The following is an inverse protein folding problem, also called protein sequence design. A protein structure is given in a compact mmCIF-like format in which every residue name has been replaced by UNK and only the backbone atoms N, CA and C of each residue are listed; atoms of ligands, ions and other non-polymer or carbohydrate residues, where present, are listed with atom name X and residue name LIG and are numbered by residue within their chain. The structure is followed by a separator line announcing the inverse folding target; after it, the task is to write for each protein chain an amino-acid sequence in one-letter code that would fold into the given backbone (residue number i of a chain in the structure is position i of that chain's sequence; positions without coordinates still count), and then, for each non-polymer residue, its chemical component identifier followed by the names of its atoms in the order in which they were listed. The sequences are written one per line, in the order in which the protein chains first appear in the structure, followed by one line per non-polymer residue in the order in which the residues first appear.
data_IF_924593078723
#
_entry.id   IF_924593078723
#
_cell.length_a   1.000
_cell.length_b   1.000
_cell.length_c   1.000
_cell.angle_alpha   90.00
_cell.angle_beta   90.00
_cell.angle_gamma   90.00
#
_symmetry.space_group_name_H-M   'P 1'
#
loop_
_entity.id
_entity.type
_entity.pdbx_description
1 polymer ?
#
# COMPACT_ATOMS: atom_id res chain seq x y z
N UNK A 1 -45.98 -12.73 -18.01
CA UNK A 1 -45.14 -13.40 -18.12
C UNK A 1 -43.80 -12.49 -17.86
N UNK A 2 -43.45 -12.96 -16.28
CA UNK A 2 -42.06 -11.82 -16.32
C UNK A 2 -40.96 -12.92 -16.64
N UNK A 3 -39.72 -12.20 -17.01
CA UNK A 3 -39.03 -12.77 -17.82
C UNK A 3 -37.63 -11.96 -16.74
N UNK A 4 -37.18 -12.41 -15.51
CA UNK A 4 -35.96 -11.39 -14.60
C UNK A 4 -34.53 -12.00 -15.20
N UNK A 5 -34.00 -11.18 -16.02
CA UNK A 5 -32.74 -11.10 -16.61
C UNK A 5 -31.90 -10.82 -15.11
N UNK A 6 -31.33 -11.92 -14.86
CA UNK A 6 -30.22 -12.15 -14.01
C UNK A 6 -28.88 -11.66 -14.07
N UNK A 7 -28.24 -10.42 -13.54
CA UNK A 7 -27.01 -10.18 -13.97
C UNK A 7 -25.99 -11.24 -13.52
N UNK A 8 -25.55 -12.13 -14.57
CA UNK A 8 -24.54 -12.90 -13.98
C UNK A 8 -23.01 -11.90 -13.96
N UNK A 9 -22.49 -11.77 -12.89
CA UNK A 9 -21.23 -10.80 -12.94
C UNK A 9 -20.45 -11.90 -12.91
N UNK A 10 -19.52 -11.84 -14.12
CA UNK A 10 -18.65 -12.76 -14.26
C UNK A 10 -17.35 -12.49 -13.40
N UNK A 11 -17.66 -13.84 -12.13
CA UNK A 11 -15.94 -13.89 -11.53
C UNK A 11 -14.85 -14.33 -12.58
N UNK A 12 -14.17 -13.74 -13.31
CA UNK A 12 -12.82 -14.02 -14.00
C UNK A 12 -11.68 -15.02 -12.93
N UNK A 13 -12.45 -16.01 -12.84
CA UNK A 13 -11.29 -16.39 -12.26
C UNK A 13 -9.90 -16.95 -13.01
N UNK A 14 -8.63 -16.25 -12.98
CA UNK A 14 -7.68 -16.48 -13.01
C UNK A 14 -6.60 -17.96 -12.95
N UNK A 15 -7.47 -18.78 -13.56
CA UNK A 15 -6.64 -20.29 -13.56
C UNK A 15 -5.28 -20.24 -13.97
N UNK A 16 -4.33 -20.36 -12.98
CA UNK A 16 -3.08 -20.27 -13.09
C UNK A 16 -2.65 -22.11 -12.91
N UNK A 17 -2.90 -22.34 -14.81
CA UNK A 17 -2.16 -23.36 -15.15
C UNK A 17 -0.64 -23.57 -14.92
N UNK A 18 -0.37 -24.38 -14.56
CA UNK A 18 1.06 -24.70 -13.80
C UNK A 18 2.37 -24.36 -14.70
N UNK A 19 3.04 -23.31 -13.94
CA UNK A 19 4.46 -22.99 -14.01
C UNK A 19 4.95 -22.62 -12.06
N UNK A 20 5.91 -23.45 -11.95
CA UNK A 20 6.48 -23.32 -11.12
C UNK A 20 6.83 -22.12 -10.93
N UNK A 21 6.21 -21.37 -10.19
CA UNK A 21 6.28 -19.86 -9.40
C UNK A 21 5.59 -18.77 -8.54
N UNK A 22 4.25 -19.59 -9.08
CA UNK A 22 2.85 -19.03 -8.48
C UNK A 22 3.05 -19.08 -6.68
N UNK A 23 3.40 -18.33 -5.57
CA UNK A 23 2.81 -18.31 -4.39
C UNK A 23 1.69 -18.81 -4.13
N UNK A 24 0.72 -20.10 -3.92
CA UNK A 24 -1.21 -19.96 -4.22
C UNK A 24 -1.58 -19.02 -3.18
N UNK A 25 -2.61 -18.61 -4.01
CA UNK A 25 -3.89 -17.86 -4.17
C UNK A 25 -4.07 -16.89 -3.55
N UNK A 26 -3.16 -15.56 -4.15
CA UNK A 26 -3.57 -14.52 -3.56
C UNK A 26 -4.81 -13.66 -4.22
N UNK A 27 -5.69 -13.69 -4.53
CA UNK A 27 -6.82 -13.04 -4.87
C UNK A 27 -7.15 -11.54 -4.65
N UNK A 28 -6.80 -10.71 -5.84
CA UNK A 28 -7.28 -9.67 -6.10
C UNK A 28 -8.24 -8.87 -6.32
N UNK A 29 -9.05 -7.79 -5.70
CA UNK A 29 -10.27 -7.69 -5.90
C UNK A 29 -10.18 -5.91 -6.14
N UNK A 30 -10.92 -5.40 -6.41
CA UNK A 30 -11.42 -3.76 -6.87
C UNK A 30 -12.56 -3.95 -6.19
N UNK A 31 -12.30 -2.35 -5.79
CA UNK A 31 -14.06 -1.53 -5.47
C UNK A 31 -15.10 -2.11 -6.96
N UNK A 32 -16.29 -1.95 -6.62
CA UNK A 32 -17.37 -2.31 -7.37
C UNK A 32 -17.24 -1.20 -8.27
N UNK A 33 -16.90 -1.87 -10.08
CA UNK A 33 -16.89 -1.23 -11.19
C UNK A 33 -15.84 -0.40 -11.47
N UNK A 34 -14.83 -0.77 -10.98
CA UNK A 34 -13.52 -0.62 -11.13
C UNK A 34 -13.06 -1.55 -12.02
N UNK A 35 -11.78 -1.48 -12.98
CA UNK A 35 -11.03 -2.97 -13.46
C UNK A 35 -9.52 -2.90 -12.68
N UNK A 36 -9.30 -4.17 -12.54
CA UNK A 36 -8.21 -4.87 -11.77
C UNK A 36 -7.20 -4.85 -13.39
N UNK A 37 -5.69 -3.99 -12.88
CA UNK A 37 -4.84 -4.13 -14.29
C UNK A 37 -3.07 -4.44 -13.83
N UNK A 38 -2.87 -4.80 -14.81
CA UNK A 38 -1.14 -5.08 -14.22
C UNK A 38 -1.16 -6.58 -13.84
N UNK A 39 -0.24 -7.23 -13.84
CA UNK A 39 0.04 -8.65 -13.60
C UNK A 39 1.07 -8.63 -12.54
N UNK A 40 0.82 -9.53 -11.62
CA UNK A 40 2.03 -9.74 -10.90
C UNK A 40 3.14 -10.86 -11.16
N UNK A 41 4.12 -10.90 -10.68
CA UNK A 41 5.38 -11.66 -10.97
C UNK A 41 5.00 -13.16 -11.23
N UNK A 42 5.17 -13.68 -12.58
CA UNK A 42 6.96 -13.32 -13.07
C UNK A 42 7.01 -12.47 -14.38
N UNK A 43 5.02 -11.90 -14.70
CA UNK A 43 4.70 -11.40 -16.13
C UNK A 43 4.83 -10.30 -15.41
N UNK A 44 4.60 -9.73 -14.85
CA UNK A 44 4.57 -8.29 -14.76
C UNK A 44 5.20 -7.69 -12.95
N UNK A 45 5.55 -6.32 -13.05
CA UNK A 45 5.53 -5.91 -11.50
C UNK A 45 4.53 -5.16 -10.05
N UNK A 46 3.46 -4.61 -11.19
CA UNK A 46 2.48 -4.12 -10.27
C UNK A 46 0.91 -4.46 -10.56
N UNK A 47 0.25 -4.28 -9.85
CA UNK A 47 -0.95 -4.81 -9.59
C UNK A 47 -2.16 -3.69 -9.22
N UNK A 48 -3.21 -2.42 -10.12
CA UNK A 48 -3.77 -2.08 -9.11
C UNK A 48 -5.11 -1.84 -9.83
N UNK A 49 -6.10 -1.26 -9.02
CA UNK A 49 -7.74 -0.86 -9.22
C UNK A 49 -7.48 0.60 -10.32
N UNK A 50 -8.65 0.69 -11.62
CA UNK A 50 -8.08 1.77 -12.09
C UNK A 50 -9.96 1.41 -12.37
N UNK A 51 -10.73 2.87 -11.99
CA UNK A 51 -12.07 3.68 -12.59
C UNK A 51 -11.25 4.52 -13.84
N UNK A 52 -12.31 5.19 -14.23
CA UNK A 52 -13.00 5.55 -15.44
C UNK A 52 -13.43 6.47 -15.08
N UNK A 53 -12.70 8.70 -14.91
CA UNK A 53 -13.10 9.93 -14.24
C UNK A 53 -12.47 10.35 -15.45
N UNK A 54 -13.89 11.33 -16.00
CA UNK A 54 -14.33 12.05 -16.81
C UNK A 54 -13.32 11.54 -18.64
N UNK A 55 -13.29 10.24 -18.68
CA UNK A 55 -12.91 9.25 -20.25
C UNK A 55 -11.25 9.39 -20.26
N UNK A 56 -11.16 9.74 -18.62
CA UNK A 56 -9.22 9.64 -18.58
C UNK A 56 -9.38 8.22 -16.84
N UNK A 57 -8.08 7.35 -17.57
CA UNK A 57 -7.80 6.59 -16.29
C UNK A 57 -7.42 6.90 -15.45
N UNK A 58 -7.73 6.62 -13.72
CA UNK A 58 -7.74 6.75 -12.43
C UNK A 58 -7.29 5.50 -11.69
N UNK A 59 -5.97 5.60 -11.30
CA UNK A 59 -5.97 4.34 -10.23
C UNK A 59 -7.04 4.50 -8.98
N UNK A 60 -7.99 3.97 -8.44
CA UNK A 60 -8.57 3.57 -7.72
C UNK A 60 -8.55 2.26 -6.67
N UNK A 61 -8.90 2.16 -5.24
CA UNK A 61 -8.57 0.75 -5.11
C UNK A 61 -7.08 0.66 -4.67
N UNK A 62 -6.96 -1.07 -4.48
CA UNK A 62 -5.52 -1.73 -4.55
C UNK A 62 -4.43 -1.38 -5.44
N UNK A 63 -3.20 -1.32 -5.01
CA UNK A 63 -2.21 -1.10 -5.18
C UNK A 63 -1.12 -1.76 -4.64
N UNK A 64 -0.35 -2.52 -5.72
CA UNK A 64 0.54 -3.41 -4.99
C UNK A 64 1.82 -3.16 -6.02
N UNK A 65 3.09 -3.44 -5.92
CA UNK A 65 4.49 -3.40 -6.76
C UNK A 65 5.05 -4.53 -6.30
N UNK A 66 6.24 -5.29 -6.92
CA UNK A 66 7.35 -6.37 -6.32
C UNK A 66 8.44 -5.49 -7.34
N UNK A 67 9.57 -6.79 -6.46
CA UNK A 67 10.62 -6.13 -7.30
C UNK A 67 10.71 -7.55 -8.75
N UNK A 68 11.65 -7.39 -9.11
CA UNK A 68 11.83 -8.46 -10.28
C UNK A 68 12.21 -9.91 -9.96
N UNK A 69 12.91 -9.73 -8.44
CA UNK A 69 12.96 -11.13 -7.50
C UNK A 69 11.57 -11.78 -7.43
N UNK A 70 10.46 -10.94 -7.59
CA UNK A 70 8.98 -11.27 -7.48
C UNK A 70 8.93 -10.91 -5.37
N UNK A 71 9.41 -10.58 -4.65
CA UNK A 71 9.29 -9.66 -3.35
C UNK A 71 8.30 -8.46 -3.35
N UNK A 72 7.30 -8.78 -2.58
CA UNK A 72 6.58 -7.44 -2.36
C UNK A 72 7.11 -6.12 -1.88
N UNK A 73 7.30 -4.85 -2.85
CA UNK A 73 7.71 -3.55 -2.19
C UNK A 73 7.15 -2.73 -1.46
N UNK A 74 5.84 -2.53 -2.41
CA UNK A 74 4.72 -1.59 -1.63
C UNK A 74 3.77 -2.33 -1.57
N UNK A 75 2.76 -2.03 -0.90
CA UNK A 75 1.11 -2.31 -1.13
C UNK A 75 0.52 -0.44 -0.27
N UNK A 76 -0.79 -0.60 -1.13
CA UNK A 76 -1.95 0.44 -0.15
C UNK A 76 -2.96 0.47 -1.28
N UNK A 77 -3.19 1.34 -1.16
CA UNK A 77 -5.14 1.91 -1.88
C UNK A 77 -4.34 3.32 -2.65
N UNK A 78 -5.57 3.91 -3.58
CA UNK A 78 -5.39 4.73 -4.43
C UNK A 78 -6.83 4.69 -3.80
N UNK A 79 -7.36 6.44 -3.90
CA UNK A 79 -8.62 6.80 -4.49
C UNK A 79 -8.55 8.25 -5.11
N UNK A 80 -9.30 8.25 -6.17
CA UNK A 80 -9.26 8.94 -6.92
C UNK A 80 -8.16 9.48 -7.58
N UNK A 81 -7.12 8.98 -7.57
CA UNK A 81 -5.47 8.93 -8.21
C UNK A 81 -4.95 9.32 -7.46
N UNK A 82 -5.15 9.50 -5.88
CA UNK A 82 -4.41 9.84 -5.18
C UNK A 82 -4.15 8.88 -4.02
N UNK A 83 -2.89 8.77 -3.41
CA UNK A 83 -2.51 7.76 -2.32
C UNK A 83 -4.02 7.84 -0.80
N UNK A 84 -4.36 6.99 -1.04
CA UNK A 84 -5.43 6.98 0.37
C UNK A 84 -5.21 5.72 1.74
N UNK A 85 -5.47 5.87 2.96
CA UNK A 85 -4.98 5.00 4.05
C UNK A 85 -3.85 4.37 3.91
N UNK A 86 -3.91 3.44 4.59
CA UNK A 86 -2.70 2.75 5.45
C UNK A 86 -1.86 2.17 4.12
N UNK A 87 -0.50 2.73 3.89
CA UNK A 87 0.66 2.59 2.75
C UNK A 87 1.62 1.56 3.41
N UNK A 88 2.23 0.64 2.74
CA UNK A 88 3.09 -0.40 3.51
C UNK A 88 4.48 -0.47 2.57
N UNK A 89 5.49 -0.22 2.96
CA UNK A 89 6.56 -0.48 2.50
C UNK A 89 7.58 -1.57 3.00
N UNK A 90 7.96 -2.59 2.24
CA UNK A 90 9.55 -3.53 2.44
C UNK A 90 10.63 -3.47 2.31
N UNK A 91 11.07 -4.30 2.60
CA UNK A 91 12.36 -4.65 2.43
C UNK A 91 12.49 -5.75 1.39
N UNK A 92 13.55 -5.79 0.30
CA UNK A 92 13.91 -7.23 -0.72
C UNK A 92 13.62 -8.50 -0.18
N UNK A 93 14.29 -8.49 1.17
CA UNK A 93 14.17 -9.95 2.07
C UNK A 93 12.78 -10.15 2.73
N UNK A 94 11.52 -9.15 2.14
CA UNK A 94 10.16 -9.37 2.55
C UNK A 94 9.69 -8.93 3.91
N UNK A 95 10.52 -8.26 4.76
CA UNK A 95 10.20 -7.58 6.11
C UNK A 95 9.78 -6.46 6.02
N UNK A 96 8.75 -5.95 6.92
CA UNK A 96 8.25 -4.40 6.78
C UNK A 96 9.16 -3.39 6.83
N UNK A 97 9.34 -2.37 6.08
CA UNK A 97 10.21 -1.14 6.15
C UNK A 97 9.68 -0.02 6.77
N UNK A 98 8.16 0.31 6.24
CA UNK A 98 7.29 1.33 7.02
C UNK A 98 6.17 0.81 6.83
N UNK A 99 5.43 1.70 8.18
CA UNK A 99 3.62 1.99 7.36
C UNK A 99 3.67 3.62 7.70
N UNK A 100 2.76 4.04 6.48
CA UNK A 100 2.18 5.44 6.78
C UNK A 100 1.01 5.23 6.48
N UNK A 101 0.76 6.58 6.55
CA UNK A 101 -0.57 6.42 6.15
C UNK A 101 -1.35 8.02 5.12
N UNK A 102 -1.75 8.20 4.47
CA UNK A 102 -2.31 9.07 3.18
C UNK A 102 -3.40 9.48 3.80
N UNK A 103 -3.95 10.60 3.57
CA UNK A 103 -5.38 11.02 3.00
C UNK A 103 -5.31 12.47 1.73
N UNK A 104 -5.98 12.18 0.66
CA UNK A 104 -6.02 12.57 -0.47
C UNK A 104 -4.56 12.89 -1.05
N UNK A 105 -3.49 12.16 -1.11
CA UNK A 105 -2.44 12.27 -1.33
C UNK A 105 -1.51 13.08 -0.51
N UNK A 106 -2.04 13.19 0.60
CA UNK A 106 -1.15 13.94 1.84
C UNK A 106 -0.88 13.39 3.05
N UNK A 107 0.35 12.39 3.76
CA UNK A 107 0.54 12.17 4.42
C UNK A 107 0.04 12.65 5.79
N UNK A 108 -0.89 11.68 6.73
CA UNK A 108 -1.74 12.02 7.84
C UNK A 108 -1.83 10.95 8.73
N UNK A 109 -1.23 11.11 9.76
CA UNK A 109 -1.73 9.97 10.95
C UNK A 109 -0.58 9.63 11.35
N UNK A 110 -0.20 8.33 11.89
CA UNK A 110 0.88 7.69 12.31
C UNK A 110 2.06 7.18 11.21
N UNK A 111 3.25 7.50 11.49
CA UNK A 111 4.36 6.66 10.61
C UNK A 111 4.87 5.88 11.79
N UNK A 112 4.97 4.26 10.91
CA UNK A 112 6.33 3.76 11.59
C UNK A 112 7.38 3.15 10.66
N UNK A 113 8.58 3.13 11.68
CA UNK A 113 9.44 2.54 10.78
C UNK A 113 10.06 1.78 11.66
N UNK A 114 10.58 0.26 10.61
CA UNK A 114 12.03 -0.68 11.36
C UNK A 114 12.52 -1.03 10.51
N UNK A 115 14.06 -1.43 11.32
CA UNK A 115 15.24 -1.77 10.55
C UNK A 115 15.08 -3.31 9.92
N UNK A 116 15.99 -4.00 9.24
CA UNK A 116 15.96 -5.01 8.64
C UNK A 116 15.75 -6.50 9.31
N UNK A 117 16.16 -6.04 10.68
CA UNK A 117 16.00 -7.08 12.34
C UNK A 117 14.79 -6.90 12.70
N UNK A 118 13.97 -6.38 11.84
CA UNK A 118 12.19 -6.42 12.61
C UNK A 118 12.25 -5.14 14.07
N UNK A 119 13.37 -4.58 14.56
CA UNK A 119 12.96 -3.41 15.64
C UNK A 119 12.85 -2.32 14.59
N UNK A 120 12.29 -1.29 15.95
CA UNK A 120 11.38 0.08 15.28
C UNK A 120 12.66 0.48 15.45
N UNK A 121 12.76 1.74 14.10
CA UNK A 121 13.61 2.54 13.89
C UNK A 121 12.98 3.76 14.16
N UNK A 122 11.78 4.24 14.08
CA UNK A 122 11.24 5.34 13.64
C UNK A 122 9.58 5.26 14.35
N UNK A 123 8.99 5.97 14.73
CA UNK A 123 7.90 6.42 15.22
C UNK A 123 7.72 7.82 15.22
N UNK A 124 6.35 8.17 14.76
CA UNK A 124 6.09 9.81 15.07
C UNK A 124 4.72 9.68 14.30
N UNK A 125 3.96 11.06 13.96
CA UNK A 125 2.78 11.58 13.27
C UNK A 125 3.11 12.46 12.20
N UNK A 126 2.22 12.15 11.62
CA UNK A 126 2.21 13.18 10.59
C UNK A 126 0.95 14.18 10.53
N UNK A 127 0.39 15.31 10.04
CA UNK A 127 -0.51 16.05 10.40
C UNK A 127 -0.36 17.14 8.74
N UNK A 128 -1.37 17.31 8.03
CA UNK A 128 -1.27 17.71 6.47
C UNK A 128 0.29 17.57 5.95
N UNK A 129 1.11 16.58 5.65
CA UNK A 129 2.17 15.92 5.33
C UNK A 129 2.92 16.57 6.14
N UNK A 130 3.25 17.26 7.25
CA UNK A 130 4.12 17.68 8.27
C UNK A 130 4.27 16.79 9.17
N UNK A 131 5.42 16.80 10.14
CA UNK A 131 5.87 16.11 11.12
C UNK A 131 5.38 16.92 12.53
N UNK A 132 4.38 16.15 13.38
CA UNK A 132 3.12 16.70 14.03
C UNK A 132 3.26 15.61 15.71
N UNK A 133 3.36 16.55 16.94
CA UNK A 133 3.23 15.18 17.79
C UNK A 133 4.72 15.16 18.05
N UNK A 134 4.87 13.98 19.11
CA UNK A 134 6.13 13.14 19.53
C UNK A 134 6.86 12.54 18.33
N UNK A 135 8.12 12.46 17.85
CA UNK A 135 8.94 11.62 17.22
C UNK A 135 10.03 10.94 17.73
N UNK A 136 10.22 10.03 17.83
CA UNK A 136 11.32 8.96 18.31
C UNK A 136 12.08 8.11 17.28
N UNK A 137 13.25 7.99 17.87
CA UNK A 137 14.01 6.81 16.71
C UNK A 137 14.59 6.19 17.53
N UNK A 138 15.03 4.85 17.26
CA UNK A 138 15.64 4.04 17.87
C UNK A 138 17.04 3.48 16.91
N UNK A 139 18.11 3.17 17.80
CA UNK A 139 18.79 2.26 17.20
C UNK A 139 18.78 0.84 16.44
N UNK A 140 19.97 0.11 15.71
CA UNK A 140 19.21 -1.21 15.44
C UNK A 140 19.37 -2.08 16.50
N UNK A 141 19.98 -2.07 17.60
CA UNK A 141 19.79 -2.57 18.72
C UNK A 141 18.18 -2.25 20.05
N UNK A 142 17.85 -1.44 19.31
CA UNK A 142 16.21 -1.51 19.88
C UNK A 142 16.70 -0.12 21.23
N UNK A 143 17.68 0.33 21.19
CA UNK A 143 17.88 1.22 22.41
C UNK A 143 17.38 2.80 21.67
N UNK A 144 16.59 3.43 22.42
CA UNK A 144 16.27 4.68 22.12
C UNK A 144 16.89 5.84 22.51
N UNK A 145 17.53 6.29 21.07
CA UNK A 145 18.71 7.27 20.85
C UNK A 145 18.25 9.00 20.92
N UNK A 146 16.94 8.88 20.57
CA UNK A 146 16.50 10.59 19.70
C UNK A 146 14.99 10.09 20.60
N UNK A 147 14.58 11.75 20.79
CA UNK A 147 12.94 11.89 20.91
C UNK A 147 13.00 13.51 20.67
N UNK A 148 11.98 13.68 19.46
CA UNK A 148 11.47 15.60 19.36
C UNK A 148 10.48 15.75 19.32
N UNK A 149 9.60 16.68 19.70
CA UNK A 149 8.59 17.40 19.59
C UNK A 149 7.88 18.64 18.35
N UNK A 150 7.42 18.02 17.46
CA UNK A 150 7.35 18.78 16.87
C UNK A 150 5.37 19.59 17.38
N UNK A 151 5.44 20.47 16.01
CA UNK A 151 3.96 21.42 15.90
C UNK A 151 3.90 22.16 14.36
N UNK A 152 3.21 21.64 13.69
CA UNK A 152 3.15 22.13 12.12
C UNK A 152 4.44 22.24 11.23
N UNK A 153 5.06 20.60 11.47
CA UNK A 153 6.36 20.57 10.79
C UNK A 153 7.95 21.28 11.90
N UNK A 154 7.45 21.97 12.57
CA UNK A 154 8.19 23.06 13.62
C UNK A 154 8.74 22.19 14.65
N UNK A 155 10.09 21.96 14.57
CA UNK A 155 10.38 21.38 16.16
C UNK A 155 10.42 22.51 17.40
N UNK A 156 9.95 21.71 18.17
CA UNK A 156 9.17 22.77 19.75
C UNK A 156 10.21 22.45 21.44
N UNK A 157 10.92 21.08 20.87
CA UNK A 157 11.49 20.77 21.59
C UNK A 157 12.25 19.75 21.49
#
# INVERSE_FOLDING_TARGET
MNRNLLAHGFLIFALCIGVAGCKSGETYSCPAGDVLKGEPPPNGQEVWCEKTIGGQPVKDGLFIFWTDSGGKMIEGQYKDGKQDGEWKTYYETGEKKSIDHYRDGVQQGEHIGWYINGQISAKGQYKDGQPDGVWKRWGPDGIRNWEEVYKDGKKVS
#
